data_IF_836392377000
#
_entry.id   IF_836392377000
#
_cell.length_a   1.000
_cell.length_b   1.000
_cell.length_c   1.000
_cell.angle_alpha   90.00
_cell.angle_beta   90.00
_cell.angle_gamma   90.00
#
_symmetry.space_group_name_H-M   'P 1'
#
loop_
_entity.id
_entity.type
_entity.pdbx_description
1 polymer ?
#
# COMPACT_ATOMS: atom_id res chain seq x y z
N UNK A 1 -13.70 -5.90 -2.43
CA UNK A 1 -13.43 -4.30 -2.29
C UNK A 1 -13.12 -3.41 -3.75
N UNK A 2 -13.85 -2.53 -3.94
CA UNK A 2 -13.92 -2.14 -5.20
C UNK A 2 -12.62 -0.53 -4.70
N UNK A 3 -11.46 -0.65 -5.47
CA UNK A 3 -10.43 0.25 -5.15
C UNK A 3 -10.43 1.12 -6.30
N UNK A 4 -11.73 1.96 -6.01
CA UNK A 4 -11.85 3.12 -7.55
C UNK A 4 -10.49 4.22 -7.34
N UNK A 5 -9.63 4.14 -8.33
CA UNK A 5 -9.23 4.92 -8.64
C UNK A 5 -9.64 6.34 -8.76
N UNK A 6 -8.85 7.95 -7.75
CA UNK A 6 -10.04 8.98 -8.57
C UNK A 6 -8.19 9.88 -8.37
N UNK A 7 -8.91 11.16 -8.97
CA UNK A 7 -7.67 12.09 -8.96
C UNK A 7 -6.89 12.32 -7.69
N UNK A 8 -5.50 12.89 -7.82
CA UNK A 8 -4.84 12.91 -6.59
C UNK A 8 -5.82 13.62 -5.59
N UNK A 9 -5.73 13.11 -4.36
CA UNK A 9 -6.08 13.91 -3.12
C UNK A 9 -4.50 14.08 -2.43
N UNK A 10 -4.42 15.45 -2.11
CA UNK A 10 -2.90 15.97 -1.31
C UNK A 10 -3.39 15.69 0.20
N UNK A 11 -2.65 14.95 0.61
CA UNK A 11 -2.48 14.43 2.49
C UNK A 11 -2.71 15.40 3.36
N UNK A 12 -2.18 17.07 2.84
CA UNK A 12 -2.24 17.82 4.04
C UNK A 12 -1.53 17.51 5.40
N UNK A 13 -1.67 18.54 6.55
CA UNK A 13 -0.82 18.19 7.28
C UNK A 13 -0.61 16.98 8.30
N UNK A 14 -0.06 17.03 8.90
CA UNK A 14 0.29 16.02 10.27
C UNK A 14 -0.66 16.55 11.16
N UNK A 15 -0.54 15.16 12.00
CA UNK A 15 -1.36 15.78 13.68
C UNK A 15 -2.56 15.12 14.14
N UNK A 16 -3.40 15.75 15.18
CA UNK A 16 -4.45 15.66 15.73
C UNK A 16 -5.35 16.36 15.40
N UNK A 17 -6.84 16.12 15.67
CA UNK A 17 -7.85 16.69 15.61
C UNK A 17 -7.85 17.16 14.20
N UNK A 18 -7.59 16.64 12.88
CA UNK A 18 -7.72 16.99 11.74
C UNK A 18 -9.14 16.91 10.95
N UNK A 19 -9.56 17.19 9.68
CA UNK A 19 -10.11 16.70 9.55
C UNK A 19 -10.23 16.87 7.69
N UNK A 20 -10.26 15.86 6.74
CA UNK A 20 -9.93 16.17 5.39
C UNK A 20 -11.59 15.73 4.81
N UNK A 21 -11.81 16.60 4.32
CA UNK A 21 -12.69 16.65 2.96
C UNK A 21 -12.25 16.26 1.68
N UNK A 22 -12.81 14.76 1.64
CA UNK A 22 -13.16 14.02 0.04
C UNK A 22 -13.78 13.65 -0.11
N UNK A 23 -14.95 14.65 0.20
CA UNK A 23 -16.87 14.28 -0.15
C UNK A 23 -16.74 14.56 -2.02
N UNK A 24 -16.08 14.92 -2.76
CA UNK A 24 -15.82 14.98 -4.18
C UNK A 24 -15.21 14.47 -4.75
N UNK A 25 -14.91 13.73 -5.27
CA UNK A 25 -13.74 12.67 -6.21
C UNK A 25 -13.86 12.87 -7.58
N UNK A 26 -13.09 12.95 -8.26
CA UNK A 26 -13.02 12.56 -10.03
C UNK A 26 -12.36 11.01 -10.16
N UNK A 27 -13.48 10.48 -10.76
CA UNK A 27 -12.83 9.03 -11.07
C UNK A 27 -12.10 9.11 -12.40
N UNK A 28 -11.08 8.33 -12.15
CA UNK A 28 -10.08 8.23 -13.24
C UNK A 28 -10.13 7.16 -14.28
N UNK A 29 -10.24 5.62 -13.33
CA UNK A 29 -10.31 4.47 -14.16
C UNK A 29 -11.70 3.92 -13.19
N UNK A 30 -12.73 3.03 -13.85
CA UNK A 30 -13.41 2.32 -13.44
C UNK A 30 -13.05 0.78 -13.54
N UNK A 31 -13.46 0.25 -12.30
CA UNK A 31 -13.43 -1.30 -12.17
C UNK A 31 -12.08 -1.70 -11.63
N UNK A 32 -11.26 -1.03 -10.84
CA UNK A 32 -10.08 -1.29 -10.54
C UNK A 32 -10.94 -1.68 -8.88
N UNK A 33 -10.38 -2.95 -8.90
CA UNK A 33 -10.81 -4.06 -7.99
C UNK A 33 -9.51 -4.90 -6.95
N UNK A 34 -9.50 -4.74 -5.22
CA UNK A 34 -9.01 -4.88 -5.02
C UNK A 34 -9.59 -6.60 -4.23
N UNK A 35 -9.19 -7.85 -4.44
CA UNK A 35 -9.73 -9.09 -3.73
C UNK A 35 -8.62 -9.76 -2.42
N UNK A 36 -9.11 -9.89 -0.66
CA UNK A 36 -8.82 -10.44 -0.24
C UNK A 36 -9.04 -11.70 -0.08
N UNK A 37 -7.72 -12.67 0.06
CA UNK A 37 -8.59 -14.17 0.30
C UNK A 37 -7.25 -15.05 0.81
N UNK A 38 -7.42 -15.87 1.40
CA UNK A 38 -6.66 -16.89 2.48
C UNK A 38 -6.06 -17.91 1.61
N UNK A 39 -5.43 -18.12 0.88
CA UNK A 39 -4.33 -18.83 -0.18
C UNK A 39 -4.86 -20.47 -0.28
N UNK A 40 -4.56 -20.62 1.34
CA UNK A 40 -4.38 -21.86 2.09
C UNK A 40 -5.22 -22.26 3.28
N UNK A 41 -6.36 -23.41 3.30
CA UNK A 41 -6.84 -23.23 4.61
C UNK A 41 -5.32 -23.83 5.98
N UNK A 42 -4.63 -24.06 5.54
CA UNK A 42 -3.61 -24.81 6.63
C UNK A 42 -2.46 -23.65 6.85
N UNK A 43 -3.05 -22.25 6.57
CA UNK A 43 -2.10 -20.71 7.16
C UNK A 43 -2.97 -19.70 7.51
N UNK A 44 -3.29 -20.56 9.01
CA UNK A 44 -4.13 -19.29 9.54
C UNK A 44 -3.74 -17.73 9.54
N UNK A 45 -3.06 -17.54 9.25
CA UNK A 45 -1.95 -15.90 9.52
C UNK A 45 -1.52 -15.15 8.30
N UNK A 46 -1.77 -16.01 6.84
CA UNK A 46 -1.82 -15.64 5.16
C UNK A 46 -2.74 -15.53 5.16
N UNK A 47 -2.51 -14.45 3.70
CA UNK A 47 -3.66 -13.91 3.29
C UNK A 47 -2.68 -13.46 1.65
N UNK A 48 -3.96 -12.72 0.69
CA UNK A 48 -3.25 -12.68 -0.68
C UNK A 48 -4.34 -11.28 -0.51
N UNK A 49 -3.75 -10.24 -1.07
CA UNK A 49 -4.67 -8.93 -2.03
C UNK A 49 -4.21 -9.31 -3.47
N UNK A 50 -5.16 -9.84 -4.59
CA UNK A 50 -5.33 -9.43 -5.38
C UNK A 50 -5.74 -8.12 -6.19
N UNK A 51 -4.62 -7.49 -7.04
CA UNK A 51 -4.66 -6.51 -7.32
C UNK A 51 -4.84 -6.52 -8.90
N UNK A 52 -5.77 -5.96 -9.93
CA UNK A 52 -5.93 -6.68 -11.43
C UNK A 52 -5.19 -8.42 -11.46
N UNK A 53 -3.86 -8.28 -11.97
CA UNK A 53 -3.48 -9.57 -12.38
C UNK A 53 -2.12 -10.07 -11.07
N UNK A 54 -1.93 -9.09 -10.21
CA UNK A 54 -0.73 -9.39 -9.20
C UNK A 54 -1.48 -9.67 -8.20
N UNK A 55 -0.87 -10.75 -7.13
CA UNK A 55 -1.03 -11.49 -5.85
C UNK A 55 -0.24 -10.92 -5.08
N UNK A 56 -0.57 -9.91 -4.23
CA UNK A 56 0.25 -9.84 -2.86
C UNK A 56 0.44 -10.89 -1.76
N UNK A 57 0.96 -11.10 -1.41
CA UNK A 57 1.38 -12.03 -0.18
C UNK A 57 1.77 -11.59 1.01
N UNK A 58 1.06 -11.66 2.08
CA UNK A 58 1.02 -11.51 3.48
C UNK A 58 1.17 -11.82 4.47
N UNK A 59 1.65 -12.09 5.91
CA UNK A 59 1.24 -13.08 6.94
C UNK A 59 1.29 -12.03 8.02
N UNK A 60 0.49 -12.28 8.76
CA UNK A 60 0.77 -11.84 9.79
C UNK A 60 1.34 -12.69 10.98
N UNK A 61 2.78 -11.97 12.25
CA UNK A 61 3.12 -12.08 13.30
C UNK A 61 3.07 -11.22 14.06
N UNK A 62 2.86 -11.77 15.20
CA UNK A 62 2.81 -10.91 16.39
C UNK A 62 1.40 -9.92 15.88
N UNK A 63 2.10 -8.33 16.38
CA UNK A 63 1.48 -7.47 15.68
C UNK A 63 1.67 -6.84 14.69
N UNK A 64 2.63 -7.34 13.61
CA UNK A 64 2.95 -6.50 12.30
C UNK A 64 2.30 -7.54 11.43
N UNK A 65 2.04 -6.77 10.44
CA UNK A 65 1.83 -7.65 8.56
C UNK A 65 3.03 -7.49 7.94
N UNK A 66 3.30 -8.10 7.25
CA UNK A 66 4.85 -8.93 6.42
C UNK A 66 4.20 -8.78 4.93
N UNK A 67 4.79 -8.33 4.02
CA UNK A 67 4.98 -8.47 2.35
C UNK A 67 5.49 -10.03 2.30
N UNK A 68 5.62 -10.94 2.05
CA UNK A 68 6.31 -11.71 1.67
C UNK A 68 6.53 -12.69 0.40
N UNK A 69 5.84 -12.07 -0.67
CA UNK A 69 6.00 -12.05 -2.05
C UNK A 69 5.09 -11.26 -2.63
N UNK A 70 4.87 -11.29 -4.01
CA UNK A 70 4.47 -11.08 -5.00
C UNK A 70 4.37 -11.67 -6.66
N UNK A 71 3.37 -12.04 -7.03
CA UNK A 71 3.42 -12.70 -8.32
C UNK A 71 2.36 -11.91 -9.18
N UNK A 72 2.42 -12.03 -10.50
CA UNK A 72 1.15 -12.37 -11.61
C UNK A 72 1.74 -13.17 -12.88
N UNK A 73 1.27 -12.76 -14.30
CA UNK A 73 1.54 -13.78 -15.16
C UNK A 73 3.17 -13.70 -15.78
N UNK A 74 3.48 -12.56 -15.57
CA UNK A 74 4.91 -12.35 -15.96
C UNK A 74 6.29 -12.20 -15.11
N UNK A 75 5.69 -12.45 -13.47
CA UNK A 75 6.82 -12.19 -12.67
C UNK A 75 6.45 -12.73 -11.36
N UNK A 76 7.50 -13.37 -10.72
CA UNK A 76 7.62 -14.28 -9.73
C UNK A 76 8.49 -13.81 -8.51
N UNK A 77 8.37 -13.13 -7.47
CA UNK A 77 9.11 -12.44 -6.72
C UNK A 77 8.89 -13.01 -4.74
N UNK A 78 10.04 -13.60 -4.26
CA UNK A 78 9.55 -13.99 -3.07
C UNK A 78 11.26 -13.36 -2.41
N UNK A 79 10.16 -12.43 -0.72
CA UNK A 79 11.23 -11.75 -0.03
C UNK A 79 11.77 -12.73 1.02
N UNK A 80 13.48 -12.16 0.39
CA UNK A 80 14.31 -13.16 1.33
C UNK A 80 14.27 -12.91 2.93
N UNK A 81 13.47 -11.35 2.73
CA UNK A 81 14.22 -10.54 4.08
C UNK A 81 12.20 -9.50 4.11
N UNK A 82 11.21 -10.24 4.60
CA UNK A 82 9.96 -9.34 4.69
C UNK A 82 10.27 -8.31 5.05
N UNK A 83 8.67 -7.17 4.17
CA UNK A 83 8.60 -5.74 4.39
C UNK A 83 7.41 -5.84 5.40
N UNK A 84 7.87 -4.99 6.92
CA UNK A 84 6.90 -4.73 7.17
C UNK A 84 5.82 -3.63 6.95
N UNK A 85 4.82 -3.87 6.82
CA UNK A 85 3.85 -2.86 5.56
C UNK A 85 2.25 -2.10 6.74
N UNK A 86 2.59 -2.56 8.05
CA UNK A 86 1.18 -2.02 9.03
C UNK A 86 1.91 -3.13 10.42
N UNK A 87 1.60 -2.01 11.81
CA UNK A 87 1.96 -2.46 12.87
C UNK A 87 0.68 -2.10 13.54
N UNK A 88 -0.37 -3.27 14.04
CA UNK A 88 -1.52 -3.62 15.06
C UNK A 88 -1.28 -3.42 16.78
N UNK A 89 -2.20 -2.73 17.34
CA UNK A 89 -3.11 -1.79 16.77
C UNK A 89 -2.45 -0.80 16.29
N UNK A 90 -3.47 0.20 15.85
CA UNK A 90 -2.59 1.61 14.88
C UNK A 90 -2.91 2.26 16.03
N UNK A 91 -1.58 2.98 16.03
CA UNK A 91 -1.58 4.04 17.54
C UNK A 91 -0.91 5.52 16.76
N UNK A 92 -1.53 6.84 17.45
CA UNK A 92 -0.26 7.79 16.75
C UNK A 92 0.88 7.89 17.42
N UNK A 93 1.34 8.43 16.62
CA UNK A 93 3.09 8.60 16.89
C UNK A 93 3.94 7.48 16.59
N UNK A 94 3.35 5.89 16.28
CA UNK A 94 3.95 4.72 16.34
C UNK A 94 4.48 4.93 14.82
N UNK A 95 5.66 4.38 15.27
CA UNK A 95 6.95 4.11 13.76
C UNK A 95 7.05 3.07 13.90
N UNK A 96 7.69 2.46 12.77
CA UNK A 96 8.55 1.37 12.28
C UNK A 96 9.30 1.55 11.11
N UNK A 97 10.61 1.10 11.37
CA UNK A 97 11.60 1.16 9.75
C UNK A 97 11.74 -0.45 9.86
N UNK A 98 12.02 -1.02 8.19
CA UNK A 98 12.20 -2.66 8.44
C UNK A 98 13.32 -2.38 6.95
N UNK A 99 14.12 -3.08 7.04
CA UNK A 99 14.74 -2.83 5.29
C UNK A 99 14.19 -4.52 5.26
N UNK A 100 14.06 -4.76 3.79
CA UNK A 100 13.52 -6.05 2.77
C UNK A 100 14.43 -6.21 1.92
N UNK A 101 14.67 -7.33 1.24
CA UNK A 101 15.05 -7.88 0.21
C UNK A 101 14.51 -9.36 -0.04
N UNK A 102 14.42 -9.03 -1.74
CA UNK A 102 13.13 -10.22 -2.45
C UNK A 102 14.29 -10.56 -3.84
N UNK A 103 13.77 -11.97 -4.26
CA UNK A 103 14.66 -12.38 -5.06
C UNK A 103 13.16 -13.06 -5.79
N UNK A 104 12.83 -13.17 -7.21
CA UNK A 104 12.52 -13.47 -8.41
C UNK A 104 12.59 -13.93 -9.78
N UNK A 105 11.86 -13.83 -10.56
CA UNK A 105 12.35 -13.39 -12.15
C UNK A 105 10.71 -13.09 -12.84
N UNK A 106 11.58 -12.48 -13.69
CA UNK A 106 10.87 -11.77 -14.84
C UNK A 106 10.52 -13.06 -15.88
N UNK A 107 9.53 -12.97 -16.82
CA UNK A 107 9.26 -13.79 -18.07
C UNK A 107 9.56 -15.29 -17.86
N UNK A 108 9.66 -15.77 -16.40
CA UNK A 108 10.22 -16.76 -16.14
C UNK A 108 11.77 -17.16 -16.78
N UNK A 109 12.90 -16.12 -17.09
CA UNK A 109 13.89 -16.35 -17.30
C UNK A 109 14.75 -15.37 -16.59
N UNK A 110 14.57 -14.39 -16.29
CA UNK A 110 15.22 -12.84 -15.92
C UNK A 110 15.58 -12.83 -14.75
N UNK A 111 16.41 -13.39 -13.80
CA UNK A 111 16.37 -13.20 -12.47
C UNK A 111 16.51 -11.37 -11.99
N UNK A 112 15.81 -11.41 -11.20
CA UNK A 112 15.57 -10.26 -10.98
C UNK A 112 15.77 -10.19 -8.94
N UNK A 113 16.52 -8.90 -8.42
CA UNK A 113 16.39 -8.86 -7.22
C UNK A 113 15.93 -7.64 -6.70
N UNK A 114 15.33 -7.24 -5.40
CA UNK A 114 14.81 -6.58 -4.49
C UNK A 114 14.86 -6.14 -3.56
N UNK A 115 15.64 -4.66 -3.08
CA UNK A 115 16.18 -4.37 -1.96
C UNK A 115 15.58 -3.19 -1.50
N UNK A 116 15.69 -3.08 -0.05
CA UNK A 116 15.07 -1.42 0.45
C UNK A 116 14.97 -1.57 1.80
N UNK A 117 14.53 -0.19 2.12
CA UNK A 117 13.42 0.20 3.41
C UNK A 117 12.33 0.91 3.24
N UNK A 118 11.23 0.85 4.14
CA UNK A 118 9.86 0.88 4.51
C UNK A 118 10.12 1.34 5.90
N UNK A 119 9.66 2.92 5.76
CA UNK A 119 9.37 3.07 6.90
C UNK A 119 7.80 3.96 7.35
N UNK A 120 7.03 3.12 8.18
CA UNK A 120 5.81 3.71 8.31
C UNK A 120 5.87 4.13 9.71
N UNK A 121 4.81 5.44 9.50
CA UNK A 121 4.51 6.05 10.84
C UNK A 121 2.83 6.28 10.75
N UNK A 122 2.48 6.24 11.83
CA UNK A 122 1.06 6.66 12.14
C UNK A 122 0.84 8.07 12.44
N UNK A 123 0.92 9.16 11.39
CA UNK A 123 1.28 10.27 11.49
C UNK A 123 0.09 11.25 11.68
N UNK A 124 -1.06 11.33 11.58
CA UNK A 124 -1.81 11.85 11.97
C UNK A 124 -3.34 11.07 12.13
N UNK A 125 -4.41 11.72 12.80
CA UNK A 125 -5.77 11.16 13.24
C UNK A 125 -6.93 13.03 13.39
N UNK A 126 -7.96 12.02 12.47
CA UNK A 126 -9.06 12.82 12.65
C UNK A 126 -10.22 12.38 11.98
N UNK A 127 -11.33 13.19 11.73
CA UNK A 127 -12.14 13.33 10.49
C UNK A 127 -11.91 12.89 9.13
N UNK A 128 -12.32 12.04 8.62
CA UNK A 128 -12.36 11.62 7.28
C UNK A 128 -14.37 11.73 6.63
N UNK A 129 -14.07 12.65 5.69
CA UNK A 129 -15.29 12.88 5.00
C UNK A 129 -14.95 12.31 3.21
N UNK A 130 -15.66 10.91 3.37
CA UNK A 130 -16.16 10.38 1.55
C UNK A 130 -17.50 10.53 1.09
N UNK A 131 -17.38 10.50 0.06
CA UNK A 131 -18.89 10.85 -0.79
C UNK A 131 -19.99 10.31 -0.37
N UNK A 132 -19.91 8.81 0.17
CA UNK A 132 -20.79 8.10 0.57
C UNK A 132 -21.31 7.58 2.43
N UNK A 133 -19.63 7.99 2.76
CA UNK A 133 -19.71 7.91 3.97
C UNK A 133 -19.03 8.89 4.66
N UNK A 134 -19.00 10.05 6.01
CA UNK A 134 -17.85 10.23 7.00
C UNK A 134 -17.64 9.36 8.24
N UNK A 135 -16.55 9.27 8.10
CA UNK A 135 -15.77 8.51 9.66
C UNK A 135 -15.03 9.79 10.65
N UNK A 136 -15.82 9.60 12.15
CA UNK A 136 -15.60 10.45 12.71
C UNK A 136 -14.00 10.85 13.68
N UNK A 137 -13.18 9.18 13.07
CA UNK A 137 -12.07 8.94 13.62
C UNK A 137 -11.36 7.79 12.78
N UNK A 138 -10.43 8.26 11.84
CA UNK A 138 -9.46 7.60 11.10
C UNK A 138 -8.27 7.99 11.78
N UNK A 139 -7.31 6.83 11.66
CA UNK A 139 -5.94 7.04 11.57
C UNK A 139 -5.10 6.88 10.36
N UNK A 140 -4.02 8.07 10.09
CA UNK A 140 -3.44 7.73 8.91
C UNK A 140 -1.90 7.28 8.71
N UNK A 141 -1.62 5.86 8.21
CA UNK A 141 -0.42 5.83 8.30
C UNK A 141 0.26 6.34 7.03
N UNK A 142 1.90 6.99 6.85
CA UNK A 142 2.48 7.62 6.19
C UNK A 142 3.45 6.44 6.01
N UNK A 143 4.05 6.13 5.17
CA UNK A 143 5.20 4.93 4.27
C UNK A 143 5.62 5.54 3.45
N UNK A 144 7.03 5.39 4.01
CA UNK A 144 8.12 6.12 2.63
C UNK A 144 8.96 4.57 2.56
N UNK A 145 8.96 4.37 0.92
CA UNK A 145 9.15 2.87 0.62
C UNK A 145 10.50 3.46 -0.25
N UNK A 146 11.80 3.03 -0.18
CA UNK A 146 12.93 3.25 -1.16
C UNK A 146 13.83 1.99 -1.26
N UNK A 147 13.52 1.67 -2.11
CA UNK A 147 13.75 0.62 -3.25
C UNK A 147 14.46 0.68 -4.46
N UNK A 148 15.49 -0.36 -4.38
CA UNK A 148 15.96 -0.58 -6.14
C UNK A 148 15.82 -2.18 -6.17
N UNK A 149 15.77 -2.09 -7.49
CA UNK A 149 14.96 -3.07 -8.53
C UNK A 149 16.41 -3.65 -9.59
N UNK A 150 16.73 -4.98 -9.98
CA UNK A 150 17.79 -5.23 -10.54
C UNK A 150 16.83 -6.36 -11.56
N UNK A 151 17.60 -6.52 -13.00
CA UNK A 151 16.22 -7.17 -13.62
C UNK A 151 17.61 -7.20 -14.96
N UNK A 152 15.78 -6.93 -15.89
CA UNK A 152 15.95 -6.12 -17.53
C UNK A 152 16.86 -4.76 -17.43
N UNK A 153 16.59 -3.82 -16.41
CA UNK A 153 17.19 -2.50 -16.28
C UNK A 153 17.06 -2.19 -14.23
N UNK A 154 18.10 -2.11 -14.28
CA UNK A 154 18.41 -1.23 -12.57
C UNK A 154 17.90 0.04 -12.38
N UNK A 155 16.53 -0.13 -11.78
CA UNK A 155 15.55 1.00 -11.37
C UNK A 155 15.84 1.36 -9.74
N UNK A 156 15.62 2.43 -9.59
CA UNK A 156 15.45 3.00 -8.10
C UNK A 156 14.68 3.84 -7.76
N UNK A 157 13.77 3.40 -7.01
CA UNK A 157 11.95 4.11 -6.59
C UNK A 157 12.22 4.76 -5.23
N UNK A 158 11.33 5.77 -5.34
CA UNK A 158 11.24 6.04 -3.68
C UNK A 158 9.02 5.81 -3.62
N UNK A 159 8.71 5.46 -3.06
CA UNK A 159 7.28 5.72 -2.85
C UNK A 159 6.84 6.50 -1.57
N UNK A 160 6.41 7.09 -1.75
CA UNK A 160 5.08 8.13 -0.71
C UNK A 160 4.03 7.96 -0.27
N UNK A 161 3.68 7.08 0.50
CA UNK A 161 2.05 6.44 0.51
C UNK A 161 1.57 7.18 1.78
N UNK A 162 0.40 7.55 1.42
CA UNK A 162 -0.55 8.00 2.60
C UNK A 162 -2.07 7.20 2.84
N UNK A 163 -2.11 6.17 3.72
CA UNK A 163 -3.45 5.48 3.86
C UNK A 163 -4.66 5.39 5.37
N UNK A 164 -5.46 5.96 4.90
CA UNK A 164 -6.54 6.59 5.82
C UNK A 164 -7.13 4.88 6.24
N UNK A 165 -7.02 4.72 7.84
CA UNK A 165 -7.86 3.63 8.21
C UNK A 165 -8.77 3.74 9.16
N UNK A 166 -10.32 3.05 9.19
CA UNK A 166 -10.96 3.09 10.18
C UNK A 166 -10.79 2.29 11.23
N UNK A 167 -11.59 2.61 12.75
CA UNK A 167 -10.80 1.73 13.77
C UNK A 167 -11.18 0.24 13.49
N UNK A 168 -10.16 -0.88 13.63
CA UNK A 168 -10.27 -2.14 13.65
C UNK A 168 -10.40 -2.35 12.38
N UNK A 169 -10.13 -1.44 11.20
CA UNK A 169 -9.69 -2.49 9.91
C UNK A 169 -8.30 -2.84 9.58
N UNK A 170 -7.58 -3.22 8.99
CA UNK A 170 -6.34 -3.00 8.50
C UNK A 170 -6.67 -2.99 7.09
N UNK A 171 -7.82 -2.60 6.45
CA UNK A 171 -8.27 -2.75 4.78
C UNK A 171 -8.04 -0.82 4.77
N UNK A 172 -7.34 0.01 4.02
CA UNK A 172 -7.41 1.36 4.00
C UNK A 172 -9.01 1.70 3.46
N UNK A 173 -9.60 3.10 3.85
CA UNK A 173 -10.41 3.56 3.10
C UNK A 173 -10.26 4.44 2.25
N UNK A 174 -9.18 4.70 2.54
CA UNK A 174 -8.47 6.19 1.06
C UNK A 174 -7.26 5.85 1.15
N UNK A 175 -6.75 6.44 -0.09
CA UNK A 175 -5.00 6.11 -0.09
C UNK A 175 -4.46 6.88 -1.34
N UNK A 176 -4.03 7.92 -0.65
CA UNK A 176 -3.17 8.76 -2.02
C UNK A 176 -1.04 8.53 -1.64
N UNK A 177 -0.82 8.10 -2.93
CA UNK A 177 0.75 7.49 -3.44
C UNK A 177 1.05 8.54 -4.16
N UNK A 178 2.09 8.89 -4.18
CA UNK A 178 3.33 9.53 -4.90
C UNK A 178 4.76 8.55 -5.33
N UNK A 179 4.71 8.43 -6.01
CA UNK A 179 5.93 7.39 -6.67
C UNK A 179 6.95 8.17 -7.83
N UNK A 180 8.17 8.35 -7.20
CA UNK A 180 9.56 8.59 -7.60
C UNK A 180 10.52 7.78 -8.11
N UNK A 181 11.16 8.11 -9.66
CA UNK A 181 12.15 7.34 -9.62
C UNK A 181 12.90 8.15 -10.21
N UNK A 182 14.58 7.22 -9.58
CA UNK A 182 15.72 8.05 -9.87
C UNK A 182 16.56 7.78 -11.09
N UNK A 183 16.51 8.67 -11.75
CA UNK A 183 17.60 8.84 -12.76
C UNK A 183 18.44 10.00 -13.11
N UNK A 184 19.73 9.21 -13.45
CA UNK A 184 20.56 10.20 -13.21
C UNK A 184 21.26 10.69 -12.20
N UNK A 185 20.58 10.69 -11.19
CA UNK A 185 20.72 11.29 -9.67
C UNK A 185 19.77 12.13 -9.49
N UNK A 186 19.03 12.59 -10.17
CA UNK A 186 17.80 13.50 -10.12
C UNK A 186 16.49 12.66 -9.60
N UNK A 187 15.33 13.06 -8.68
CA UNK A 187 14.07 12.14 -8.82
C UNK A 187 13.44 13.09 -9.66
N UNK A 188 12.61 11.73 -10.44
CA UNK A 188 11.41 12.16 -11.42
C UNK A 188 10.53 11.59 -11.11
N UNK A 189 8.98 12.68 -10.84
CA UNK A 189 7.78 11.81 -10.71
C UNK A 189 7.22 10.89 -11.46
N UNK A 190 7.30 9.70 -11.08
CA UNK A 190 6.79 8.62 -12.24
C UNK A 190 4.97 8.28 -12.19
N UNK A 191 4.55 8.19 -11.17
CA UNK A 191 3.07 8.97 -10.77
C UNK A 191 2.38 9.30 -9.61
N UNK A 192 1.70 10.02 -9.70
CA UNK A 192 0.61 10.69 -8.55
C UNK A 192 -0.71 9.98 -8.56
N UNK A 193 -1.12 9.66 -7.30
CA UNK A 193 -2.95 8.80 -7.66
C UNK A 193 -3.48 9.13 -6.61
N UNK A 194 -4.64 9.03 -6.44
CA UNK A 194 -5.69 8.44 -4.81
C UNK A 194 -6.61 7.26 -5.20
N UNK A 195 -6.87 7.00 -4.05
CA UNK A 195 -7.99 5.52 -4.49
C UNK A 195 -8.71 5.72 -3.57
N UNK A 196 -10.06 5.58 -3.68
CA UNK A 196 -11.09 5.13 -3.09
C UNK A 196 -11.71 3.71 -2.42
N UNK A 197 -11.89 3.53 -1.45
CA UNK A 197 -11.57 1.69 -1.12
C UNK A 197 -13.27 1.40 -0.71
N UNK A 198 -14.23 1.10 -1.22
CA UNK A 198 -15.47 0.67 -1.01
C UNK A 198 -16.26 -0.45 -1.24
N UNK A 199 -16.77 -1.07 -0.56
CA UNK A 199 -17.88 -2.51 -0.74
C UNK A 199 -18.57 -2.76 -1.94
N UNK A 200 -18.41 -3.61 -2.80
CA UNK A 200 -19.23 -3.41 -4.09
C UNK A 200 -20.63 -4.03 -3.45
N UNK A 201 -21.85 -3.49 -4.14
CA UNK A 201 -23.37 -3.51 -3.42
C UNK A 201 -23.53 -4.76 -4.07
N UNK A 202 -23.84 -6.00 -3.80
CA UNK A 202 -24.08 -7.10 -4.03
C UNK A 202 -25.40 -7.01 -3.94
N UNK A 203 -26.34 -6.68 -4.94
CA UNK A 203 -27.90 -6.75 -4.83
C UNK A 203 -27.93 -7.85 -6.14
#
# INVERSE_FOLDING_TARGET
YIKQQVAYKDQGASGKELTWDFGMLSPINEGYTVAYSIPDSNYMHQWCATEHRTRYYYTLTADTIWRTGYENPTTFVQYTLPEAVLRLPLRYGDTLTTTFAAKGEYGHRIPMALSGTNTIEVDAQGKLILPDKTYEQVLRVHSQRQYTESGLDSTAMLVDKYQWFAAESYIPVFESVTAYEMVEDSMQLAFQTSFYYHVEDTT
#
